data_IF_644383621980
#
_entry.id   IF_644383621980
#
_cell.length_a   1.000
_cell.length_b   1.000
_cell.length_c   1.000
_cell.angle_alpha   90.00
_cell.angle_beta   90.00
_cell.angle_gamma   90.00
#
_symmetry.space_group_name_H-M   'P 1'
#
loop_
_entity.id
_entity.type
_entity.pdbx_description
1 polymer ?
#
# COMPACT_ATOMS: atom_id res chain seq x y z
N UNK A 1 -6.82 -16.94 0.52
CA UNK A 1 -7.00 -16.95 2.41
C UNK A 1 -6.29 -17.92 2.78
N UNK A 2 -5.09 -17.03 3.51
CA UNK A 2 -3.89 -17.71 4.26
C UNK A 2 -4.38 -17.81 5.89
N UNK A 3 -4.66 -19.03 6.35
CA UNK A 3 -5.33 -19.48 7.18
C UNK A 3 -3.58 -19.19 8.59
N UNK A 4 -2.98 -18.78 8.45
CA UNK A 4 -1.66 -18.96 9.04
C UNK A 4 -1.65 -17.87 9.92
N UNK A 5 -1.94 -15.75 9.61
CA UNK A 5 -1.68 -15.09 10.82
C UNK A 5 -3.04 -14.61 11.05
N UNK A 6 -4.70 -15.23 10.60
CA UNK A 6 -5.86 -14.98 11.18
C UNK A 6 -5.86 -13.61 10.47
N UNK A 7 -5.15 -12.33 9.46
CA UNK A 7 -5.30 -11.57 8.77
C UNK A 7 -5.96 -11.86 7.37
N UNK A 8 -7.41 -10.67 7.24
CA UNK A 8 -7.80 -11.05 5.56
C UNK A 8 -7.25 -9.85 5.19
N UNK A 9 -6.73 -9.94 3.83
CA UNK A 9 -6.70 -9.34 2.70
C UNK A 9 -6.69 -9.63 1.72
N UNK A 10 -7.01 -8.28 0.29
CA UNK A 10 -7.39 -8.37 -0.43
C UNK A 10 -6.87 -7.08 -1.40
N UNK A 11 -6.34 -7.18 -2.79
CA UNK A 11 -6.23 -5.58 -3.57
C UNK A 11 -6.71 -5.96 -4.71
N UNK A 12 -6.70 -4.24 -4.92
CA UNK A 12 -7.46 -4.45 -6.33
C UNK A 12 -6.75 -3.07 -7.48
N UNK A 13 -5.80 -3.31 -8.27
CA UNK A 13 -4.98 -2.56 -9.35
C UNK A 13 -5.76 -2.45 -10.36
N UNK A 14 -5.73 -1.24 -10.58
CA UNK A 14 -6.45 -0.92 -12.14
C UNK A 14 -6.09 0.07 -12.89
N UNK A 15 -5.56 -0.40 -14.59
CA UNK A 15 -4.61 0.63 -15.10
C UNK A 15 -5.61 1.87 -15.15
N UNK A 16 -4.77 3.36 -15.67
CA UNK A 16 -5.05 4.70 -16.12
C UNK A 16 -6.21 4.23 -17.27
N UNK A 17 -7.34 5.08 -17.66
CA UNK A 17 -8.46 4.66 -19.15
C UNK A 17 -7.67 5.07 -20.61
N UNK A 18 -7.33 3.89 -21.21
CA UNK A 18 -6.86 3.78 -22.74
C UNK A 18 -5.24 3.11 -22.21
N UNK A 19 -5.01 2.41 -20.83
CA UNK A 19 -4.08 1.46 -20.59
C UNK A 19 -4.34 0.43 -20.72
N UNK A 20 -3.53 -0.46 -20.88
CA UNK A 20 -3.97 -2.05 -20.84
C UNK A 20 -2.79 -2.87 -19.45
N UNK A 21 -1.82 -1.91 -19.15
CA UNK A 21 -1.09 -2.25 -17.95
C UNK A 21 -0.77 -0.85 -17.26
N UNK A 22 -0.40 -1.66 -15.95
CA UNK A 22 -0.72 0.04 -14.60
C UNK A 22 1.25 0.06 -14.36
N UNK A 23 1.48 1.14 -13.76
CA UNK A 23 2.68 1.44 -12.94
C UNK A 23 2.16 1.67 -11.43
N UNK A 24 0.91 1.47 -10.97
CA UNK A 24 0.86 1.30 -9.38
C UNK A 24 0.51 -0.46 -9.40
N UNK A 25 1.07 -0.91 -8.15
CA UNK A 25 1.29 -2.13 -7.44
C UNK A 25 1.22 -2.70 -5.90
N UNK A 26 0.59 -3.30 -6.02
CA UNK A 26 0.60 -4.02 -4.25
C UNK A 26 1.75 -5.42 -4.22
N UNK A 27 2.04 -5.18 -3.37
CA UNK A 27 2.85 -6.70 -2.57
C UNK A 27 2.38 -6.85 -1.34
N UNK A 28 1.65 -8.00 -1.53
CA UNK A 28 1.65 -8.97 0.49
C UNK A 28 2.43 -10.27 -0.05
N UNK A 29 2.85 -10.21 1.52
CA UNK A 29 4.04 -11.16 1.86
C UNK A 29 3.79 -11.84 3.54
N UNK A 30 3.13 -12.94 3.67
CA UNK A 30 2.98 -13.86 4.54
C UNK A 30 4.42 -13.41 5.39
N UNK A 31 4.64 -12.96 6.86
CA UNK A 31 5.62 -13.00 7.65
C UNK A 31 5.54 -14.25 8.40
N UNK A 32 6.84 -15.17 9.27
CA UNK A 32 6.29 -15.41 10.34
C UNK A 32 5.35 -15.50 11.64
N UNK A 33 5.75 -14.08 11.77
CA UNK A 33 4.35 -13.60 12.91
C UNK A 33 3.61 -12.32 12.23
N UNK A 34 2.72 -12.48 11.02
CA UNK A 34 2.19 -11.31 10.33
C UNK A 34 2.24 -11.58 8.93
N UNK A 35 2.24 -9.80 8.36
CA UNK A 35 2.15 -10.02 7.37
C UNK A 35 2.68 -8.23 6.99
N UNK A 36 3.09 -8.55 5.90
CA UNK A 36 4.04 -7.56 5.07
C UNK A 36 3.09 -6.61 4.13
N UNK A 37 3.12 -5.93 3.40
CA UNK A 37 2.46 -5.22 2.74
C UNK A 37 2.97 -3.91 2.14
N UNK A 38 3.10 -3.85 0.82
CA UNK A 38 3.40 -2.37 0.21
C UNK A 38 2.75 -2.31 -1.17
N UNK A 39 2.51 -1.11 -1.07
CA UNK A 39 1.65 0.21 -1.99
C UNK A 39 2.95 0.58 -3.09
N UNK A 40 2.56 0.53 -4.61
CA UNK A 40 3.41 1.10 -5.29
C UNK A 40 3.25 1.80 -6.22
N UNK A 41 3.66 3.24 -6.51
CA UNK A 41 3.35 4.12 -7.62
C UNK A 41 4.59 4.34 -8.50
N UNK A 42 4.99 3.64 -9.36
CA UNK A 42 6.07 4.06 -10.59
C UNK A 42 5.76 5.42 -11.12
N UNK A 43 6.41 6.38 -11.21
CA UNK A 43 6.75 7.74 -11.45
C UNK A 43 5.98 7.12 -13.08
N UNK A 44 5.08 8.09 -14.22
CA UNK A 44 4.36 7.78 -15.25
C UNK A 44 3.65 6.68 -15.29
N UNK A 45 2.96 6.37 -16.72
CA UNK A 45 2.11 4.94 -16.32
C UNK A 45 2.77 4.16 -18.00
N UNK A 46 2.01 2.93 -18.11
CA UNK A 46 2.27 2.26 -19.32
C UNK A 46 3.38 1.51 -19.20
N UNK A 47 3.62 1.10 -20.25
CA UNK A 47 4.49 -0.41 -20.13
C UNK A 47 5.74 -0.03 -19.58
N UNK A 48 6.49 1.16 -19.92
CA UNK A 48 7.30 1.39 -19.47
C UNK A 48 7.87 1.95 -17.96
N UNK A 49 6.38 2.51 -17.12
CA UNK A 49 6.66 2.20 -15.52
C UNK A 49 5.97 1.02 -14.97
N UNK A 50 5.38 0.10 -15.86
CA UNK A 50 5.21 -1.74 -15.91
C UNK A 50 6.18 -2.16 -15.61
N UNK A 51 7.28 -2.34 -16.48
CA UNK A 51 8.64 -2.92 -16.70
C UNK A 51 9.30 -2.46 -15.32
N UNK A 52 9.73 -1.43 -14.66
CA UNK A 52 9.71 -1.05 -13.25
C UNK A 52 9.39 -1.32 -12.20
N UNK A 53 7.44 -1.88 -12.38
CA UNK A 53 6.91 -1.87 -11.38
C UNK A 53 6.97 -3.76 -11.30
N UNK A 54 7.12 -4.30 -11.94
CA UNK A 54 7.82 -5.66 -11.75
C UNK A 54 9.30 -5.97 -11.28
N UNK A 55 9.76 -4.94 -11.63
CA UNK A 55 11.23 -5.11 -10.70
C UNK A 55 10.94 -4.76 -9.04
N UNK A 56 10.15 -3.77 -9.15
CA UNK A 56 10.01 -3.40 -7.43
C UNK A 56 9.06 -4.47 -6.69
N UNK A 57 7.84 -5.02 -7.55
CA UNK A 57 7.17 -6.48 -7.20
C UNK A 57 8.03 -7.92 -6.92
N UNK A 58 9.03 -7.83 -7.49
CA UNK A 58 9.90 -8.89 -7.30
C UNK A 58 10.87 -9.16 -6.35
N UNK A 59 11.43 -7.23 -5.85
CA UNK A 59 12.40 -6.85 -4.92
C UNK A 59 11.25 -7.17 -3.92
N UNK A 60 10.05 -6.51 -3.58
CA UNK A 60 9.81 -6.83 -2.33
C UNK A 60 8.91 -7.97 -2.11
N UNK A 61 8.86 -9.02 -2.83
CA UNK A 61 7.94 -10.06 -2.90
C UNK A 61 9.30 -10.90 -2.13
N UNK A 62 10.56 -10.77 -2.44
CA UNK A 62 11.62 -11.78 -2.17
C UNK A 62 12.29 -11.31 -0.67
N UNK A 63 12.37 -9.66 -0.43
CA UNK A 63 12.88 -8.99 0.71
C UNK A 63 12.17 -8.26 1.84
N UNK A 64 10.39 -8.20 1.40
CA UNK A 64 9.42 -7.73 2.35
C UNK A 64 9.91 -8.49 4.07
N UNK A 65 9.46 -7.51 4.18
CA UNK A 65 10.34 -7.95 6.29
C UNK A 65 9.51 -6.76 6.84
N UNK A 66 9.50 -7.75 8.47
CA UNK A 66 8.77 -6.49 9.38
C UNK A 66 9.56 -5.67 9.65
N UNK A 67 11.13 -5.06 9.29
CA UNK A 67 11.65 -4.01 9.35
C UNK A 67 11.64 -3.38 7.79
N UNK A 68 10.29 -2.71 7.51
CA UNK A 68 10.34 -1.49 6.57
C UNK A 68 11.17 -0.50 6.47
N UNK A 69 11.82 0.01 7.17
CA UNK A 69 12.56 1.14 6.98
C UNK A 69 14.10 0.76 6.87
N UNK A 70 14.47 -0.94 7.10
CA UNK A 70 15.70 -1.10 6.30
C UNK A 70 14.90 -1.66 4.33
N UNK A 71 14.37 -2.23 4.59
CA UNK A 71 13.44 -2.63 3.32
C UNK A 71 13.25 -1.22 2.25
N UNK A 72 12.68 0.19 2.82
CA UNK A 72 12.82 1.29 2.03
C UNK A 72 14.29 1.62 1.74
N UNK A 73 15.01 1.80 2.48
CA UNK A 73 16.60 2.05 2.24
C UNK A 73 17.12 1.53 1.36
N UNK A 74 16.62 0.28 1.47
CA UNK A 74 17.81 -0.66 0.27
C UNK A 74 16.84 -0.73 -1.10
N UNK A 75 15.81 -0.62 -0.98
CA UNK A 75 15.00 -0.47 -2.32
C UNK A 75 15.23 0.62 -2.87
N UNK A 76 15.21 1.78 -1.81
CA UNK A 76 15.92 2.96 -2.76
C UNK A 76 17.05 2.85 -3.51
N UNK A 77 18.08 2.51 -2.79
CA UNK A 77 19.41 1.93 -3.63
C UNK A 77 19.29 1.37 -4.67
N UNK A 78 18.73 0.13 -4.68
CA UNK A 78 18.30 -0.91 -5.69
C UNK A 78 17.87 -0.17 -6.85
N UNK A 79 16.57 0.98 -7.03
CA UNK A 79 15.67 1.84 -7.90
C UNK A 79 16.69 2.72 -8.49
N UNK A 80 18.32 3.41 -7.92
CA UNK A 80 19.25 4.46 -8.17
C UNK A 80 19.25 4.02 -10.27
N UNK A 81 18.79 5.45 -10.70
CA UNK A 81 19.18 5.29 -12.29
C UNK A 81 17.77 4.58 -13.04
N UNK A 82 16.94 4.56 -12.27
CA UNK A 82 15.41 4.38 -12.97
C UNK A 82 15.07 5.95 -13.11
N UNK A 83 13.49 5.60 -12.99
CA UNK A 83 12.20 6.84 -13.13
C UNK A 83 11.92 6.72 -11.76
N UNK A 84 12.11 6.04 -11.06
CA UNK A 84 11.66 6.27 -9.15
C UNK A 84 10.25 6.02 -9.29
N UNK A 85 10.21 5.70 -7.69
CA UNK A 85 8.47 5.11 -7.44
C UNK A 85 7.83 5.99 -6.00
N UNK A 86 7.11 6.51 -5.90
CA UNK A 86 6.34 6.13 -4.46
C UNK A 86 6.09 5.12 -4.28
N UNK A 87 6.07 4.91 -2.71
CA UNK A 87 6.07 3.69 -2.04
C UNK A 87 5.87 3.71 -0.38
N UNK A 88 4.25 3.51 -0.01
CA UNK A 88 4.33 2.53 1.10
C UNK A 88 4.46 1.37 1.58
N UNK A 89 5.27 1.02 2.51
CA UNK A 89 5.43 -0.63 3.33
C UNK A 89 4.77 -0.59 5.13
N UNK A 90 4.35 -1.58 5.06
CA UNK A 90 3.74 -1.43 6.12
C UNK A 90 3.86 -3.22 6.58
N UNK A 91 3.89 -2.92 7.79
CA UNK A 91 4.35 -4.62 8.50
C UNK A 91 3.05 -4.22 10.00
N UNK A 92 2.22 -5.52 9.89
CA UNK A 92 1.11 -6.22 10.50
C UNK A 92 1.85 -7.02 11.48
N UNK A 93 2.16 -7.12 13.12
CA UNK A 93 2.15 -8.06 13.56
C UNK A 93 0.75 -8.75 13.93
N UNK A 94 0.26 -10.04 13.75
CA UNK A 94 -0.85 -10.75 13.79
C UNK A 94 -1.32 -11.19 15.00
N UNK A 95 -0.06 -10.84 16.23
CA UNK A 95 -0.74 -11.03 17.48
C UNK A 95 -0.95 -9.87 18.46
N UNK A 96 -0.21 -9.06 18.26
CA UNK A 96 -0.59 -7.70 19.13
C UNK A 96 -1.18 -7.03 18.24
N UNK A 97 -1.54 -6.63 16.38
CA UNK A 97 -2.11 -5.72 16.18
C UNK A 97 -0.94 -4.93 15.72
N UNK A 98 -0.24 -4.72 16.54
CA UNK A 98 1.15 -3.37 16.29
C UNK A 98 1.58 -3.26 14.19
N UNK A 99 1.24 -2.24 13.64
CA UNK A 99 1.68 -1.46 12.45
C UNK A 99 2.62 -1.05 12.73
N UNK A 100 3.49 -1.30 12.01
CA UNK A 100 4.73 -0.56 11.09
C UNK A 100 4.52 0.65 10.08
N UNK A 101 5.01 1.23 9.58
CA UNK A 101 4.69 1.89 8.57
C UNK A 101 5.75 2.77 8.00
N UNK A 102 6.57 3.00 7.07
CA UNK A 102 7.23 3.72 6.22
C UNK A 102 6.64 3.81 4.90
N UNK A 103 6.80 5.59 4.52
CA UNK A 103 5.82 5.90 3.05
C UNK A 103 6.60 7.07 2.67
N UNK A 104 7.35 6.18 1.41
CA UNK A 104 7.74 7.97 0.34
C UNK A 104 7.03 8.35 -0.73
N UNK A 105 6.79 9.71 -0.47
CA UNK A 105 5.75 9.80 -2.18
C UNK A 105 4.55 10.32 -1.95
N UNK A 106 3.68 10.05 -2.13
CA UNK A 106 2.04 10.04 -2.39
C UNK A 106 1.22 9.02 -1.69
N UNK A 107 2.04 7.89 -1.36
CA UNK A 107 1.36 7.23 -1.25
C UNK A 107 0.53 7.12 0.96
N UNK A 108 -0.77 6.21 0.64
CA UNK A 108 -1.91 6.29 1.95
C UNK A 108 -2.01 5.27 2.30
N UNK A 109 -2.06 5.75 3.91
CA UNK A 109 -2.37 4.72 4.49
C UNK A 109 -3.54 5.37 5.94
N UNK A 110 -4.50 4.12 5.79
CA UNK A 110 -5.73 4.71 6.93
C UNK A 110 -5.99 3.27 7.66
N UNK A 111 -6.21 3.47 8.98
CA UNK A 111 -7.38 2.87 9.69
C UNK A 111 -8.36 3.40 9.71
N UNK A 112 -9.55 2.16 9.46
CA UNK A 112 -10.83 2.92 9.96
C UNK A 112 -11.09 2.14 11.40
N UNK A 113 -11.34 2.31 12.20
CA UNK A 113 -11.66 1.47 13.58
C UNK A 113 -12.94 2.37 14.04
N UNK A 114 -12.76 2.52 15.47
CA UNK A 114 -13.28 3.34 16.63
C UNK A 114 -13.07 4.51 16.24
N UNK A 115 -12.04 5.16 16.22
CA UNK A 115 -11.36 6.55 15.30
C UNK A 115 -10.66 6.18 13.59
N UNK A 116 -11.07 6.93 12.71
CA UNK A 116 -10.04 6.99 11.71
C UNK A 116 -8.49 7.61 12.24
N UNK A 117 -7.73 6.75 11.19
CA UNK A 117 -6.60 7.39 11.74
C UNK A 117 -5.79 7.46 10.35
N UNK A 118 -5.01 8.46 9.90
CA UNK A 118 -4.22 8.73 8.76
C UNK A 118 -3.03 8.84 8.99
N UNK A 119 -2.01 7.78 8.72
CA UNK A 119 -0.31 7.80 7.98
C UNK A 119 -0.05 8.23 6.79
N UNK A 120 0.68 9.14 6.77
CA UNK A 120 1.04 10.31 5.11
C UNK A 120 2.22 9.38 4.80
N UNK A 121 3.22 9.56 4.46
CA UNK A 121 4.10 9.28 3.23
C UNK A 121 5.09 10.69 3.58
N UNK A 122 6.45 10.53 3.68
CA UNK A 122 7.64 11.43 3.29
C UNK A 122 7.49 11.64 2.55
N UNK A 123 7.85 13.20 1.80
CA UNK A 123 8.29 14.05 0.34
C UNK A 123 9.43 13.52 -0.07
N UNK A 124 9.42 12.74 -1.40
CA UNK A 124 10.47 12.25 -2.00
C UNK A 124 10.37 11.49 -3.26
N UNK A 125 11.21 10.51 -4.03
CA UNK A 125 10.94 9.73 -4.62
C UNK A 125 11.82 8.71 -4.49
N UNK A 126 11.84 7.32 -4.58
CA UNK A 126 12.93 6.28 -4.07
C UNK A 126 13.38 6.68 -5.71
N UNK A 127 14.74 5.99 -5.32
CA UNK A 127 16.14 6.15 -6.61
C UNK A 127 16.02 7.24 -6.48
N UNK A 128 15.92 8.35 -6.32
CA UNK A 128 15.86 9.82 -6.67
C UNK A 128 16.47 10.27 -5.72
N UNK A 129 15.57 11.12 -4.43
CA UNK A 129 15.97 11.81 -3.48
C UNK A 129 14.72 10.95 -2.38
N UNK A 130 15.25 10.66 -1.70
CA UNK A 130 15.03 9.92 -0.20
C UNK A 130 15.27 10.80 0.89
N UNK A 131 14.56 11.25 2.05
CA UNK A 131 15.04 11.75 3.37
C UNK A 131 14.95 10.37 4.37
N UNK A 132 15.41 10.37 4.85
CA UNK A 132 15.69 9.12 6.22
C UNK A 132 14.06 9.06 6.15
N UNK A 133 12.94 8.10 6.15
CA UNK A 133 11.70 8.14 6.51
C UNK A 133 11.72 7.66 8.22
N UNK A 134 11.28 8.16 8.55
CA UNK A 134 10.58 7.87 10.22
C UNK A 134 9.38 7.24 10.22
N UNK A 135 9.80 5.94 11.04
CA UNK A 135 8.83 5.08 10.95
C UNK A 135 7.60 5.29 11.94
N UNK A 136 6.25 5.07 11.66
CA UNK A 136 5.70 5.74 11.87
C UNK A 136 4.24 4.28 12.41
N UNK A 137 4.07 4.51 13.98
CA UNK A 137 3.53 2.72 14.60
C UNK A 137 1.79 3.19 14.86
N UNK A 138 1.23 2.42 14.58
CA UNK A 138 0.03 2.29 14.96
C UNK A 138 -1.23 1.12 15.72
N UNK A 139 -1.58 0.67 16.44
CA UNK A 139 -2.33 -0.21 17.36
C UNK A 139 -3.75 -0.55 16.67
N UNK A 140 -3.60 -1.47 16.13
CA UNK A 140 -5.05 -2.06 15.46
C UNK A 140 -5.70 -3.08 16.49
N UNK A 141 -6.91 -2.82 16.69
CA UNK A 141 -8.09 -3.71 17.76
C UNK A 141 -8.43 -4.42 16.55
N UNK A 142 -9.23 -5.25 17.08
CA UNK A 142 -9.75 -6.58 16.18
C UNK A 142 -11.38 -6.07 15.47
N UNK A 143 -11.16 -6.17 14.16
CA UNK A 143 -12.38 -5.62 13.67
C UNK A 143 -12.20 -4.32 12.69
N UNK A 144 -10.84 -3.45 13.11
CA UNK A 144 -10.24 -2.46 12.58
C UNK A 144 -9.96 -3.36 11.15
N UNK A 145 -9.86 -2.30 9.96
CA UNK A 145 -9.78 -2.49 8.05
C UNK A 145 -8.32 -1.31 8.43
N UNK A 146 -7.44 -2.05 7.88
CA UNK A 146 -6.69 -0.83 6.97
C UNK A 146 -6.49 -1.13 5.98
N UNK A 147 -6.43 -0.01 5.25
CA UNK A 147 -6.09 0.36 3.72
C UNK A 147 -4.90 0.98 3.36
N UNK A 148 -4.35 0.60 2.07
CA UNK A 148 -3.44 1.73 1.99
C UNK A 148 -3.69 1.87 0.25
N UNK A 149 -3.38 2.83 -0.26
CA UNK A 149 -3.38 3.53 -1.52
C UNK A 149 -2.79 4.29 -1.88
N UNK A 150 -2.48 4.23 -3.37
CA UNK A 150 -2.31 5.20 -4.18
C UNK A 150 -2.76 6.49 -4.75
N UNK A 151 -1.90 7.49 -5.05
CA UNK A 151 -2.90 8.97 -5.42
C UNK A 151 -3.69 8.38 -6.45
N UNK A 152 -4.17 7.59 -7.26
CA UNK A 152 -5.09 7.53 -8.41
C UNK A 152 -6.19 7.32 -7.50
N UNK A 153 -6.16 6.70 -6.37
CA UNK A 153 -7.27 6.87 -5.53
C UNK A 153 -7.70 8.64 -4.90
N UNK A 154 -8.80 9.20 -4.97
CA UNK A 154 -8.94 10.02 -3.95
C UNK A 154 -9.05 10.53 -2.88
N UNK A 155 -8.37 11.05 -2.14
CA UNK A 155 -8.39 11.17 -0.98
C UNK A 155 -9.81 11.57 0.17
N UNK A 156 -10.59 12.07 -0.73
CA UNK A 156 -11.82 12.66 -0.30
C UNK A 156 -12.61 11.73 0.26
N UNK A 157 -12.66 10.58 0.24
CA UNK A 157 -13.58 9.73 1.04
C UNK A 157 -13.61 9.46 2.52
N UNK A 158 -15.06 9.43 3.42
CA UNK A 158 -14.21 8.93 4.99
C UNK A 158 -15.44 7.67 5.13
N UNK A 159 -15.23 7.50 6.29
CA UNK A 159 -15.89 6.49 6.75
C UNK A 159 -17.40 7.05 6.42
N UNK A 160 -18.05 8.11 6.17
CA UNK A 160 -19.56 8.31 6.17
C UNK A 160 -19.84 8.13 5.01
N UNK A 161 -18.93 8.40 3.93
CA UNK A 161 -18.99 8.53 2.59
C UNK A 161 -18.80 6.86 2.19
N UNK A 162 -18.14 5.77 3.04
CA UNK A 162 -17.85 4.59 2.63
C UNK A 162 -18.56 3.58 4.32
N UNK A 163 -19.89 3.85 4.59
CA UNK A 163 -20.32 3.29 5.67
C UNK A 163 -19.68 1.28 5.76
N UNK A 164 -20.00 0.91 5.00
CA UNK A 164 -19.35 -0.27 4.74
C UNK A 164 -17.74 -0.98 4.56
N UNK A 165 -17.10 0.12 4.78
CA UNK A 165 -15.59 -0.09 4.95
C UNK A 165 -15.61 -1.05 6.18
N UNK A 166 -16.02 -1.08 7.56
CA UNK A 166 -16.28 -1.65 8.49
C UNK A 166 -16.40 -2.87 8.56
N UNK A 167 -17.73 -3.29 7.49
CA UNK A 167 -18.65 -4.25 7.28
C UNK A 167 -17.99 -5.50 6.32
N UNK A 168 -17.84 -4.46 5.10
CA UNK A 168 -17.16 -5.57 4.10
C UNK A 168 -16.42 -6.59 4.18
N UNK A 169 -15.96 -7.38 3.29
CA UNK A 169 -14.77 -8.20 3.66
C UNK A 169 -13.99 -7.40 2.79
N UNK A 170 -12.11 -7.50 2.80
CA UNK A 170 -11.50 -6.88 2.02
C UNK A 170 -11.12 -6.75 0.55
N UNK A 171 -11.94 -7.71 0.07
CA UNK A 171 -12.00 -7.84 -1.33
C UNK A 171 -13.03 -7.01 -1.57
N UNK A 172 -14.15 -6.78 -1.28
CA UNK A 172 -15.37 -5.94 -1.11
C UNK A 172 -14.93 -4.26 -1.21
N UNK A 173 -14.19 -4.31 0.02
CA UNK A 173 -13.45 -3.11 0.74
C UNK A 173 -12.41 -2.32 -0.71
N UNK A 174 -11.36 -3.27 -1.05
CA UNK A 174 -10.43 -3.04 -1.91
C UNK A 174 -11.03 -2.36 -3.28
N UNK A 175 -12.26 -3.46 -4.08
CA UNK A 175 -12.69 -2.89 -4.83
C UNK A 175 -13.70 -1.33 -4.80
N UNK A 176 -14.34 -1.43 -4.07
CA UNK A 176 -15.52 -0.20 -3.96
C UNK A 176 -14.64 0.97 -3.28
N UNK A 177 -13.33 1.05 -3.07
CA UNK A 177 -12.14 2.15 -2.95
C UNK A 177 -12.17 2.30 -4.37
N UNK A 178 -11.46 1.34 -4.99
CA UNK A 178 -10.79 1.84 -6.73
C UNK A 178 -11.84 2.08 -7.65
N UNK A 179 -13.01 1.47 -7.40
CA UNK A 179 -14.32 1.80 -8.32
C UNK A 179 -15.01 2.93 -8.06
N UNK A 180 -15.05 3.45 -6.81
CA UNK A 180 -15.78 5.01 -6.21
C UNK A 180 -14.93 5.94 -6.45
N UNK A 181 -13.66 5.88 -5.98
CA UNK A 181 -12.98 6.64 -5.38
C UNK A 181 -11.31 6.84 -6.75
N UNK A 182 -11.14 6.08 -7.43
CA UNK A 182 -10.55 5.48 -8.38
C UNK A 182 -10.52 6.90 -9.43
N UNK A 183 -9.70 7.50 -9.58
CA UNK A 183 -9.40 8.77 -10.82
C UNK A 183 -9.24 7.81 -12.66
N UNK A 184 -9.93 8.26 -13.21
CA UNK A 184 -9.91 7.48 -14.23
C UNK A 184 -8.95 7.89 -15.25
N UNK A 185 -7.75 9.01 -15.14
CA UNK A 185 -7.03 9.73 -15.63
C UNK A 185 -5.72 9.09 -14.89
N UNK A 186 -5.62 8.38 -13.75
CA UNK A 186 -4.17 7.57 -13.25
C UNK A 186 -4.73 6.17 -13.06
N UNK A 187 -3.55 5.87 -12.82
CA UNK A 187 -3.13 4.33 -12.21
C UNK A 187 -4.02 4.21 -10.38
N UNK A 188 -4.22 3.01 -10.52
CA UNK A 188 -5.04 3.39 -9.29
C UNK A 188 -4.77 1.76 -8.40
N UNK A 189 -3.95 2.07 -6.99
CA UNK A 189 -4.32 0.67 -6.61
C UNK A 189 -4.47 0.49 -4.99
N UNK A 190 -5.03 -0.20 -4.37
CA UNK A 190 -5.80 -0.35 -2.99
C UNK A 190 -5.29 -1.75 -2.07
N UNK A 191 -5.07 -1.72 -1.31
CA UNK A 191 -4.91 -2.69 -0.57
C UNK A 191 -5.71 -3.14 0.78
N UNK A 192 -6.57 -3.75 1.14
CA UNK A 192 -7.19 -3.51 2.35
C UNK A 192 -6.84 -5.13 3.02
N UNK A 193 -6.83 -4.62 4.34
CA UNK A 193 -6.32 -5.56 5.46
C UNK A 193 -7.24 -5.70 7.00
N UNK A 194 -7.83 -6.72 6.89
CA UNK A 194 -8.79 -7.19 8.26
C UNK A 194 -8.30 -7.58 9.02
N UNK A 195 -7.88 -6.56 10.44
CA UNK A 195 -7.23 -6.90 11.51
C UNK A 195 -8.69 -8.23 12.60
#
# INVERSE_FOLDING_TARGET
MNLATGLEHASLVRPCSGEFVSGDAVVSRDLEQGLFVAIVDVLGHGPEAHELTHIIEAYLGRYGSADVHGVMTRLHQHLRGTRGAAVGLCSIDAETGRVDYAGIGNTVMRRFGETETRLVSHDGVLGHNMRTPHPQTLQLAHGDMLVLYTDGVSDRFTAQDYPGVLRHPPSEVAKNIVQRFGKSHDDAACIAVRY
#
